data_IF_100618757216
#
_entry.id   IF_100618757216
#
_cell.length_a   1.000
_cell.length_b   1.000
_cell.length_c   1.000
_cell.angle_alpha   90.00
_cell.angle_beta   90.00
_cell.angle_gamma   90.00
#
_symmetry.space_group_name_H-M   'P 1'
#
loop_
_entity.id
_entity.type
_entity.pdbx_description
1 polymer ?
#
# COMPACT_ATOMS: atom_id res chain seq x y z
N UNK A 1 -22.63 0.85 4.03
CA UNK A 1 -21.10 -0.13 3.53
C UNK A 1 -20.43 -0.06 4.21
N UNK A 2 -19.81 -0.88 5.22
CA UNK A 2 -19.08 -0.75 6.40
C UNK A 2 -17.36 -0.57 4.63
N UNK A 3 -16.72 0.03 5.25
CA UNK A 3 -15.65 0.13 4.24
C UNK A 3 -14.29 -0.92 4.33
N UNK A 4 -14.53 -1.44 5.71
CA UNK A 4 -13.63 -2.51 6.00
C UNK A 4 -12.27 -2.55 6.04
N UNK A 5 -11.76 -1.17 5.88
CA UNK A 5 -10.24 -0.82 5.44
C UNK A 5 -9.64 -0.70 6.97
N UNK A 6 -8.77 -2.20 7.07
CA UNK A 6 -7.57 -2.34 8.16
C UNK A 6 -6.98 -1.17 8.61
N UNK A 7 -6.04 -0.87 9.98
CA UNK A 7 -5.34 0.19 9.97
C UNK A 7 -3.77 0.46 8.89
N UNK A 8 -3.60 -0.84 8.29
CA UNK A 8 -2.84 -0.89 7.43
C UNK A 8 -2.78 -0.14 5.92
N UNK A 9 -4.53 0.01 5.34
CA UNK A 9 -4.98 0.26 4.84
C UNK A 9 -4.79 2.16 4.50
N UNK A 10 -5.07 2.55 5.57
CA UNK A 10 -5.20 3.92 5.90
C UNK A 10 -4.00 4.75 6.28
N UNK A 11 -2.69 3.76 6.60
CA UNK A 11 -1.18 4.02 6.83
C UNK A 11 -0.36 4.02 5.53
N UNK A 12 -1.08 2.88 4.69
CA UNK A 12 -0.55 3.24 3.39
C UNK A 12 -1.29 4.04 2.02
N UNK A 13 -2.54 4.46 2.16
CA UNK A 13 -2.96 5.52 1.58
C UNK A 13 -2.29 6.75 2.14
N UNK A 14 -2.23 7.08 3.09
CA UNK A 14 -1.07 8.69 3.65
C UNK A 14 0.22 8.45 3.56
N UNK A 15 0.56 7.20 3.23
CA UNK A 15 2.06 7.39 2.85
C UNK A 15 3.15 7.67 4.13
N UNK A 16 2.57 6.89 5.17
CA UNK A 16 2.87 7.25 6.45
C UNK A 16 3.85 5.49 7.14
N UNK A 17 5.11 5.84 6.34
CA UNK A 17 6.02 4.80 6.64
C UNK A 17 6.11 4.21 7.94
N UNK A 18 6.43 4.77 8.92
CA UNK A 18 6.82 4.56 10.79
C UNK A 18 5.47 4.07 11.07
N UNK A 19 3.70 3.93 10.32
CA UNK A 19 2.93 3.60 10.81
C UNK A 19 2.56 2.17 10.33
N UNK A 20 3.20 2.15 8.82
CA UNK A 20 3.19 0.89 8.41
C UNK A 20 4.00 0.05 8.77
N UNK A 21 5.69 0.22 9.28
CA UNK A 21 6.52 -0.74 10.27
C UNK A 21 6.46 -0.84 11.66
N UNK A 22 5.13 -0.14 12.15
CA UNK A 22 4.79 -0.75 13.39
C UNK A 22 3.24 -1.77 12.95
N UNK A 23 2.21 -1.33 12.33
CA UNK A 23 1.49 -2.09 12.08
C UNK A 23 2.04 -3.78 11.54
N UNK A 24 3.22 -3.62 10.42
CA UNK A 24 3.83 -4.88 10.25
C UNK A 24 4.57 -6.06 11.54
N UNK A 25 5.03 -5.23 11.43
CA UNK A 25 6.05 -5.46 13.56
C UNK A 25 4.77 -6.30 14.31
N UNK A 26 3.51 -5.99 14.48
CA UNK A 26 2.36 -6.15 14.81
C UNK A 26 1.93 -7.75 14.22
N UNK A 27 2.26 -7.92 12.93
CA UNK A 27 1.54 -8.81 12.25
C UNK A 27 0.28 -8.62 11.61
N UNK A 28 0.17 -7.30 11.55
CA UNK A 28 -0.94 -6.56 10.54
C UNK A 28 -1.06 -7.55 8.77
N UNK A 29 -2.45 -8.18 8.94
CA UNK A 29 -2.73 -8.95 8.07
C UNK A 29 -2.59 -8.01 6.49
N UNK A 30 -1.42 -8.27 5.60
CA UNK A 30 -1.12 -7.67 4.41
C UNK A 30 -1.92 -7.94 3.53
N UNK A 31 -2.27 -9.14 3.46
CA UNK A 31 -2.95 -9.75 2.44
C UNK A 31 -4.96 -9.02 2.07
N UNK A 32 -5.33 -8.41 3.50
CA UNK A 32 -6.46 -8.50 3.98
C UNK A 32 -6.85 -7.10 3.00
N UNK A 33 -8.02 -7.56 2.25
CA UNK A 33 -9.09 -6.66 1.61
C UNK A 33 -9.83 -5.88 2.09
N UNK A 34 -9.64 -4.92 1.19
CA UNK A 34 -10.84 -3.59 1.98
C UNK A 34 -12.39 -4.05 1.68
N UNK A 35 -13.12 -3.74 2.08
CA UNK A 35 -14.97 -4.09 2.31
C UNK A 35 -15.21 -3.26 0.81
N UNK A 36 -14.86 -2.32 0.39
CA UNK A 36 -15.64 -1.66 -0.95
C UNK A 36 -14.81 -2.71 -2.08
N UNK A 37 -13.64 -2.72 -2.08
CA UNK A 37 -13.04 -3.51 -3.59
C UNK A 37 -11.97 -4.93 -3.53
N UNK A 38 -12.39 -4.91 -2.25
CA UNK A 38 -11.20 -6.30 -1.73
C UNK A 38 -9.67 -5.77 -2.25
N UNK A 39 -9.43 -4.59 -1.92
CA UNK A 39 -8.42 -4.33 -2.32
C UNK A 39 -7.24 -3.75 -1.34
N UNK A 40 -5.70 -4.36 -1.57
CA UNK A 40 -4.99 -4.66 -0.07
C UNK A 40 -4.40 -3.03 0.28
N UNK A 41 -3.58 -3.38 1.65
CA UNK A 41 -2.70 -2.13 1.73
C UNK A 41 -1.64 -1.59 0.06
N UNK A 42 -1.27 -2.77 -0.64
CA UNK A 42 0.01 -2.41 -1.50
C UNK A 42 -0.89 -1.84 -2.44
N UNK A 43 -2.35 -1.36 -3.27
CA UNK A 43 -3.02 -1.44 -4.01
C UNK A 43 -3.44 0.11 -3.31
N UNK A 44 -3.58 0.69 -1.90
CA UNK A 44 -4.17 1.36 -1.41
C UNK A 44 -2.59 2.63 -1.71
N UNK A 45 -1.50 2.26 -1.16
CA UNK A 45 -0.46 2.75 -1.62
C UNK A 45 0.10 2.82 -2.59
N UNK A 46 -0.24 2.49 -3.71
CA UNK A 46 0.25 3.04 -5.64
C UNK A 46 -0.80 3.82 -5.74
N UNK A 47 -2.31 3.29 -5.34
CA UNK A 47 -3.52 4.52 -5.25
C UNK A 47 -3.31 5.99 -4.53
N UNK A 48 -2.41 5.79 -3.45
CA UNK A 48 -2.83 6.73 -2.65
C UNK A 48 -1.34 7.64 -3.07
N UNK A 49 -0.64 7.25 -3.67
CA UNK A 49 0.77 7.91 -4.02
C UNK A 49 0.32 9.10 -5.86
N UNK A 50 -0.25 8.37 -6.47
CA UNK A 50 -0.99 9.04 -7.36
C UNK A 50 -1.90 9.91 -7.18
N UNK A 51 -3.43 9.56 -6.30
CA UNK A 51 -4.63 10.57 -6.30
C UNK A 51 -4.33 11.20 -5.11
N UNK A 52 -3.41 11.01 -4.08
CA UNK A 52 -2.81 11.55 -2.47
C UNK A 52 -3.28 12.74 -2.93
N UNK A 53 -3.90 13.42 -1.90
CA UNK A 53 -3.47 15.59 -1.73
C UNK A 53 -2.85 15.21 -0.66
N UNK A 54 -2.29 14.39 -0.07
CA UNK A 54 -1.60 14.61 1.02
C UNK A 54 0.26 14.55 0.82
N UNK A 55 1.01 15.79 1.65
CA UNK A 55 2.60 16.16 1.21
C UNK A 55 3.40 15.16 1.61
N UNK A 56 2.98 14.16 1.87
CA UNK A 56 3.87 13.04 2.36
C UNK A 56 4.50 11.90 1.17
N UNK A 57 5.92 12.24 1.13
CA UNK A 57 6.71 11.11 -0.09
C UNK A 57 6.69 9.57 0.22
N UNK A 58 6.17 9.29 1.39
CA UNK A 58 6.32 7.95 1.87
C UNK A 58 5.93 6.66 1.30
N UNK A 59 5.26 6.69 -0.12
CA UNK A 59 4.69 5.61 -0.87
C UNK A 59 5.89 5.23 -1.43
N UNK A 60 6.88 5.58 -1.85
CA UNK A 60 7.70 3.79 -2.31
C UNK A 60 8.28 3.15 -1.62
N UNK A 61 8.28 4.06 -0.30
CA UNK A 61 9.20 3.23 0.94
C UNK A 61 8.61 2.45 1.32
N UNK A 62 6.96 2.72 1.42
CA UNK A 62 5.64 1.35 1.99
C UNK A 62 5.54 0.61 0.88
N UNK A 63 5.40 0.43 -0.39
CA UNK A 63 5.78 -0.19 -1.42
C UNK A 63 6.43 -1.43 -1.24
N UNK A 64 7.92 -0.82 -1.08
CA UNK A 64 9.00 -1.46 -0.46
C UNK A 64 9.35 -2.16 0.67
N UNK A 65 8.57 -1.82 1.45
CA UNK A 65 8.14 -2.46 3.00
C UNK A 65 7.20 -3.66 2.84
N UNK A 66 6.34 -3.31 2.26
CA UNK A 66 5.11 -4.10 2.18
C UNK A 66 5.72 -5.52 0.97
N UNK A 67 6.22 -4.94 0.06
CA UNK A 67 6.67 -5.65 -0.60
C UNK A 67 7.85 -6.81 -0.12
N UNK A 68 8.96 -6.03 1.13
CA UNK A 68 9.51 -6.85 1.86
C UNK A 68 8.96 -8.16 2.44
N UNK A 69 7.33 -7.58 3.50
CA UNK A 69 7.02 -8.17 4.21
C UNK A 69 5.97 -9.40 3.59
N UNK A 70 6.06 -9.82 2.03
CA UNK A 70 5.48 -10.84 1.24
C UNK A 70 4.24 -10.32 0.92
N UNK A 71 3.82 -9.10 0.43
CA UNK A 71 2.78 -8.46 -0.41
C UNK A 71 2.78 -9.07 -1.42
N UNK A 72 1.82 -9.53 -2.02
CA UNK A 72 1.83 -9.83 -3.84
C UNK A 72 1.51 -8.70 -4.63
N UNK A 73 2.28 -8.45 -5.66
CA UNK A 73 2.60 -7.57 -6.74
C UNK A 73 1.05 -7.61 -7.94
N UNK A 74 0.47 -9.32 -7.74
CA UNK A 74 -0.46 -9.34 -8.86
C UNK A 74 -2.11 -8.68 -8.55
N UNK A 75 -1.96 -8.49 -7.53
CA UNK A 75 -3.28 -7.56 -7.35
C UNK A 75 -3.19 -5.82 -7.97
N UNK A 76 -1.98 -5.42 -8.07
CA UNK A 76 -1.93 -4.13 -8.37
C UNK A 76 -1.77 -3.48 -9.60
N UNK A 77 -2.53 -3.04 -10.45
CA UNK A 77 -2.90 -2.70 -11.82
C UNK A 77 -1.85 -1.81 -12.13
N UNK A 78 -1.02 -1.77 -13.35
CA UNK A 78 0.22 -1.23 -13.36
C UNK A 78 -0.43 -0.87 -15.26
N UNK A 79 0.25 0.38 -15.81
CA UNK A 79 1.09 1.07 -14.51
C UNK A 79 0.43 1.98 -13.51
N UNK A 80 0.87 2.10 -12.74
CA UNK A 80 0.43 2.96 -11.46
C UNK A 80 -0.08 4.35 -11.88
N UNK A 81 1.03 5.41 -12.55
CA UNK A 81 1.50 6.26 -12.64
C UNK A 81 2.21 6.92 -12.26
N UNK A 82 2.62 6.42 -10.98
CA UNK A 82 3.66 6.81 -10.27
C UNK A 82 5.18 5.93 -10.74
N UNK A 83 6.04 6.33 -11.88
CA UNK A 83 7.09 5.48 -12.13
C UNK A 83 8.18 4.83 -11.49
N UNK A 84 8.26 5.30 -10.20
CA UNK A 84 8.98 4.61 -8.90
C UNK A 84 8.59 3.45 -8.48
N UNK A 85 7.19 3.55 -8.13
CA UNK A 85 5.93 2.49 -7.85
C UNK A 85 6.20 1.75 -8.85
N UNK A 86 6.43 1.39 -10.01
CA UNK A 86 6.27 1.02 -11.40
C UNK A 86 7.42 0.13 -10.86
N UNK A 87 8.45 0.51 -11.23
CA UNK A 87 9.75 0.00 -11.25
C UNK A 87 9.97 -1.04 -9.80
N UNK A 88 9.34 -1.11 -9.06
CA UNK A 88 9.60 -1.64 -7.24
C UNK A 88 8.66 -2.58 -7.41
N UNK A 89 7.40 -2.91 -8.08
CA UNK A 89 6.36 -3.57 -9.01
C UNK A 89 6.84 -4.72 -10.11
N UNK A 90 7.87 -4.55 -10.53
CA UNK A 90 8.71 -5.19 -11.74
C UNK A 90 9.63 -5.99 -11.28
N UNK A 91 10.70 -5.16 -10.19
CA UNK A 91 11.38 -6.21 -9.95
C UNK A 91 11.54 -7.19 -8.82
N UNK A 92 10.56 -7.42 -9.19
CA UNK A 92 9.65 -9.00 -8.04
C UNK A 92 9.29 -10.23 -8.45
#
# INVERSE_FOLDING_TARGET
METAATPLHWAAWYGCEPVVEALLECGAPIEAGDGTFNSTALQWAAHGAVQGHHSYSGHHAIVERLLKAGASTDTVDRPTGDSRIDALLEGK
#
